data_IF_287629392046
#
_entry.id   IF_287629392046
#
_cell.length_a   1.000
_cell.length_b   1.000
_cell.length_c   1.000
_cell.angle_alpha   90.00
_cell.angle_beta   90.00
_cell.angle_gamma   90.00
#
_symmetry.space_group_name_H-M   'P 1'
#
loop_
_entity.id
_entity.type
_entity.pdbx_description
1 polymer ?
#
# COMPACT_ATOMS: atom_id res chain seq x y z
N UNK A 1 43.98 -10.92 0.55
CA UNK A 1 44.56 -9.41 0.39
C UNK A 1 44.84 -8.38 1.39
N UNK A 2 45.83 -7.74 1.71
CA UNK A 2 45.46 -6.69 2.96
C UNK A 2 46.56 -5.73 2.18
N UNK A 3 45.35 -4.18 1.85
CA UNK A 3 45.60 -3.12 1.34
C UNK A 3 46.69 -2.33 2.49
N UNK A 4 47.86 -1.67 1.50
CA UNK A 4 49.01 -0.79 1.75
C UNK A 4 48.12 0.44 2.35
N UNK A 5 48.74 0.86 3.49
CA UNK A 5 48.24 1.99 4.53
C UNK A 5 48.31 3.33 3.76
N UNK A 6 49.22 3.39 2.75
CA UNK A 6 48.88 4.48 1.67
C UNK A 6 48.18 4.47 0.56
N UNK A 7 47.05 3.15 0.70
CA UNK A 7 46.41 2.76 -0.50
C UNK A 7 45.39 4.04 -0.80
N UNK A 8 45.39 4.68 -1.69
CA UNK A 8 44.62 5.78 -2.16
C UNK A 8 43.34 5.39 -3.06
N UNK A 9 42.08 5.85 -1.90
CA UNK A 9 40.78 5.06 -1.78
C UNK A 9 39.92 5.93 -2.76
N UNK A 10 39.59 5.55 -4.29
CA UNK A 10 38.50 6.82 -5.00
C UNK A 10 37.08 7.01 -3.83
N UNK A 11 37.45 8.17 -3.58
CA UNK A 11 35.99 8.75 -2.89
C UNK A 11 35.46 9.65 -3.31
N UNK A 12 34.21 9.09 -4.04
CA UNK A 12 33.04 10.34 -4.67
C UNK A 12 32.79 11.17 -3.64
N UNK A 13 32.66 12.60 -3.21
CA UNK A 13 32.15 13.62 -2.31
C UNK A 13 30.81 13.92 -3.18
N UNK A 14 29.57 13.11 -2.63
CA UNK A 14 28.29 13.85 -2.99
C UNK A 14 27.74 14.77 -1.97
N UNK A 15 27.06 15.44 -2.39
CA UNK A 15 26.32 16.58 -1.60
C UNK A 15 25.24 15.96 -0.79
N UNK A 16 25.04 16.16 0.63
CA UNK A 16 24.06 15.48 1.58
C UNK A 16 22.77 14.68 0.99
N UNK A 17 22.51 15.52 0.12
CA UNK A 17 20.38 15.04 -0.17
C UNK A 17 21.51 13.74 -1.36
N UNK A 18 21.93 14.09 -2.45
CA UNK A 18 22.41 13.43 -3.12
C UNK A 18 22.96 12.08 -2.73
N UNK A 19 23.97 11.87 -1.52
CA UNK A 19 24.53 11.29 -0.62
C UNK A 19 23.64 10.29 0.08
N UNK A 20 22.61 10.41 0.29
CA UNK A 20 21.81 9.46 0.73
C UNK A 20 20.48 8.76 -0.04
N UNK A 21 20.73 9.77 -1.14
CA UNK A 21 19.81 8.73 -2.07
C UNK A 21 20.47 7.89 -3.20
N UNK A 22 22.35 7.94 -3.14
CA UNK A 22 22.98 7.27 -3.78
C UNK A 22 23.42 6.41 -2.84
N UNK A 23 23.41 6.23 -1.45
CA UNK A 23 24.10 4.76 -0.30
C UNK A 23 22.55 4.36 -0.57
N UNK A 24 21.53 4.47 -0.50
CA UNK A 24 19.83 4.10 -0.54
C UNK A 24 19.76 3.68 -2.12
N UNK A 25 19.90 4.16 -2.58
CA UNK A 25 19.77 3.34 -4.12
C UNK A 25 20.70 2.07 -4.08
N UNK A 26 22.13 1.94 -3.87
CA UNK A 26 22.97 1.52 -3.30
C UNK A 26 22.69 -0.07 -2.78
N UNK A 27 22.17 0.42 -1.48
CA UNK A 27 22.05 -0.61 -0.78
C UNK A 27 20.71 -1.36 -0.44
N UNK A 28 19.70 -0.71 -1.99
CA UNK A 28 18.92 -1.47 -2.09
C UNK A 28 18.89 -2.70 -3.35
N UNK A 29 20.08 -2.32 -4.04
CA UNK A 29 20.78 -2.96 -5.09
C UNK A 29 21.77 -3.90 -4.88
N UNK A 30 22.23 -4.09 -3.46
CA UNK A 30 23.28 -4.35 -3.58
C UNK A 30 23.78 -5.45 -2.25
N UNK A 31 22.59 -5.59 -1.42
CA UNK A 31 22.59 -6.08 0.05
C UNK A 31 21.36 -6.78 0.25
N UNK A 32 21.01 -8.19 0.73
CA UNK A 32 19.35 -8.22 1.07
C UNK A 32 18.99 -7.46 1.89
N UNK A 33 18.40 -6.58 2.17
CA UNK A 33 17.86 -5.46 2.83
C UNK A 33 16.58 -6.06 2.76
N UNK A 34 15.55 -6.14 4.58
CA UNK A 34 14.55 -6.68 3.95
C UNK A 34 13.32 -5.44 3.89
N UNK A 35 12.81 -6.31 2.97
CA UNK A 35 11.59 -5.59 2.40
C UNK A 35 10.88 -4.08 2.78
N UNK A 36 10.70 -4.25 4.12
CA UNK A 36 10.24 -3.33 5.05
C UNK A 36 10.96 -1.91 5.17
N UNK A 37 12.69 -2.22 4.92
CA UNK A 37 13.27 -0.85 5.11
C UNK A 37 13.21 -0.09 3.62
N UNK A 38 12.80 -0.59 2.62
CA UNK A 38 12.46 -0.02 1.50
C UNK A 38 11.35 0.30 1.56
N UNK A 39 10.32 0.12 2.64
CA UNK A 39 9.01 1.02 2.36
C UNK A 39 9.77 2.20 3.23
N UNK A 40 10.03 2.29 4.50
CA UNK A 40 10.55 3.37 5.23
C UNK A 40 11.49 4.24 4.61
N UNK A 41 12.26 3.55 3.66
CA UNK A 41 13.25 4.74 3.02
C UNK A 41 12.37 5.24 1.80
N UNK A 42 11.75 5.01 1.56
CA UNK A 42 10.58 5.59 0.30
C UNK A 42 9.83 6.39 0.91
N UNK A 43 9.08 6.13 2.04
CA UNK A 43 8.21 7.17 3.20
C UNK A 43 8.94 8.58 3.49
N UNK A 44 10.18 8.01 3.96
CA UNK A 44 11.33 8.90 4.32
C UNK A 44 11.73 10.15 3.52
N UNK A 45 11.90 10.04 1.94
CA UNK A 45 12.27 10.42 1.00
C UNK A 45 10.88 11.51 0.13
N UNK A 46 9.87 11.44 0.61
CA UNK A 46 8.66 11.82 0.86
C UNK A 46 7.92 12.44 1.66
N UNK A 47 8.58 12.15 3.06
CA UNK A 47 8.57 13.33 3.68
C UNK A 47 9.47 14.39 4.13
N UNK A 48 10.57 14.44 3.36
CA UNK A 48 11.81 15.68 2.84
C UNK A 48 10.89 16.28 1.43
N UNK A 49 10.05 15.96 1.09
CA UNK A 49 9.63 16.46 0.04
C UNK A 49 9.61 16.26 -1.14
N UNK A 50 10.04 14.78 -1.65
CA UNK A 50 10.11 14.75 -3.02
C UNK A 50 9.04 14.17 -3.38
N UNK A 51 9.04 14.18 -4.76
CA UNK A 51 7.78 13.99 -5.52
C UNK A 51 7.77 12.60 -5.58
N UNK A 52 6.62 11.78 -5.70
CA UNK A 52 7.02 10.43 -6.18
C UNK A 52 7.13 9.71 -7.27
N UNK A 53 7.46 10.96 -8.32
CA UNK A 53 7.70 10.74 -9.94
C UNK A 53 8.89 10.65 -9.82
N UNK A 54 9.61 11.69 -8.88
CA UNK A 54 11.69 11.81 -9.01
C UNK A 54 12.08 10.15 -8.17
N UNK A 55 11.28 9.93 -6.89
CA UNK A 55 11.65 9.05 -6.26
C UNK A 55 11.10 7.63 -7.24
N UNK A 56 10.49 7.30 -7.81
CA UNK A 56 10.38 6.43 -8.65
C UNK A 56 11.36 6.24 -10.28
N UNK A 57 11.49 6.99 -10.99
CA UNK A 57 12.73 7.45 -11.54
C UNK A 57 14.14 7.22 -10.97
N UNK A 58 14.82 7.56 -9.40
CA UNK A 58 16.01 7.32 -9.24
C UNK A 58 16.06 6.07 -8.90
N UNK A 59 14.74 5.30 -8.47
CA UNK A 59 14.74 3.76 -7.91
C UNK A 59 14.79 2.88 -9.39
N UNK A 60 14.20 3.36 -10.58
CA UNK A 60 13.54 2.52 -11.64
C UNK A 60 12.51 1.85 -11.23
N UNK A 61 11.60 2.64 -10.97
CA UNK A 61 10.53 1.98 -10.61
C UNK A 61 9.52 2.63 -10.91
N UNK A 62 7.94 1.95 -11.29
CA UNK A 62 6.90 2.57 -11.64
C UNK A 62 6.46 3.53 -10.32
N UNK A 63 5.75 5.05 -10.80
CA UNK A 63 5.08 6.00 -9.29
C UNK A 63 4.13 4.39 -8.29
N UNK A 64 3.47 3.65 -9.29
CA UNK A 64 3.03 2.87 -8.66
C UNK A 64 3.22 1.84 -7.53
N UNK A 65 4.57 1.60 -7.91
CA UNK A 65 5.95 0.93 -6.87
C UNK A 65 5.77 1.62 -5.67
N UNK A 66 5.77 2.75 -5.94
CA UNK A 66 6.48 3.81 -4.74
C UNK A 66 5.25 4.03 -4.09
N UNK A 67 4.08 4.34 -4.75
CA UNK A 67 3.19 4.37 -3.78
C UNK A 67 2.52 3.24 -2.80
N UNK A 68 2.37 1.82 -3.57
CA UNK A 68 2.38 0.53 -3.15
C UNK A 68 3.30 0.61 -1.77
N UNK A 69 4.73 0.91 -2.12
CA UNK A 69 5.60 0.87 -1.13
C UNK A 69 4.95 1.87 0.08
N UNK A 70 4.76 3.61 -0.17
CA UNK A 70 3.96 4.40 0.42
C UNK A 70 3.42 3.64 1.49
N UNK A 71 2.05 2.74 1.16
CA UNK A 71 0.86 2.16 1.70
C UNK A 71 1.35 1.43 2.55
N UNK A 72 2.15 -0.01 2.53
CA UNK A 72 3.03 -0.58 3.58
C UNK A 72 3.72 0.15 4.55
N UNK A 73 4.88 1.10 4.06
CA UNK A 73 5.17 1.70 5.11
C UNK A 73 3.80 2.32 6.43
N UNK A 74 2.88 2.76 5.61
CA UNK A 74 1.82 3.35 6.92
C UNK A 74 1.20 2.07 7.52
N UNK A 75 1.51 0.97 7.43
CA UNK A 75 0.50 -0.06 8.47
C UNK A 75 0.95 0.27 8.99
N UNK A 76 0.30 -0.51 10.55
CA UNK A 76 0.62 -0.24 11.89
C UNK A 76 2.00 -0.64 12.30
N UNK A 77 2.42 -0.05 13.38
CA UNK A 77 3.59 -0.29 13.40
C UNK A 77 3.78 -1.67 14.33
N UNK A 78 2.53 -2.44 14.74
CA UNK A 78 2.97 -3.71 15.40
C UNK A 78 2.74 -4.59 14.05
N UNK A 79 2.26 -4.46 13.28
CA UNK A 79 2.25 -5.53 12.12
C UNK A 79 3.21 -5.58 11.33
N UNK A 80 4.46 -4.04 11.19
CA UNK A 80 5.34 -4.52 10.64
C UNK A 80 6.66 -4.77 11.36
N UNK A 81 6.43 -4.46 12.68
CA UNK A 81 7.66 -5.27 13.77
C UNK A 81 6.89 -6.90 13.52
N UNK A 82 5.87 -7.43 13.36
CA UNK A 82 5.77 -8.50 13.00
C UNK A 82 6.03 -9.52 11.74
N UNK A 83 5.96 -8.23 10.86
CA UNK A 83 6.39 -8.54 9.44
C UNK A 83 7.87 -8.93 9.48
N UNK A 84 8.65 -7.72 10.25
CA UNK A 84 10.17 -7.83 10.29
C UNK A 84 10.72 -9.85 11.17
N UNK A 85 9.89 -9.67 11.72
CA UNK A 85 9.77 -11.11 12.81
C UNK A 85 9.49 -12.57 12.19
N UNK A 86 9.29 -12.29 10.60
CA UNK A 86 8.56 -13.06 9.90
C UNK A 86 6.98 -13.72 10.70
N UNK A 87 6.37 -13.23 11.32
CA UNK A 87 5.10 -13.79 11.71
C UNK A 87 4.35 -13.41 10.77
N UNK A 88 3.87 -12.10 10.36
CA UNK A 88 3.46 -11.66 9.36
C UNK A 88 4.06 -11.91 7.52
N UNK A 89 3.24 -12.33 6.80
CA UNK A 89 3.78 -12.02 5.41
C UNK A 89 3.86 -11.26 4.75
N UNK A 90 3.96 -10.80 3.59
CA UNK A 90 3.97 -9.34 2.65
C UNK A 90 2.59 -9.53 2.44
N UNK A 91 2.12 -10.61 1.45
CA UNK A 91 1.07 -10.88 1.44
C UNK A 91 -0.49 -10.55 2.11
N UNK A 92 0.08 -10.78 2.99
CA UNK A 92 -1.03 -10.44 4.28
C UNK A 92 -0.73 -8.99 4.89
N UNK A 93 -0.36 -8.58 4.54
CA UNK A 93 0.43 -6.74 4.80
C UNK A 93 -0.11 -6.49 4.03
N UNK A 94 -0.50 -6.72 2.38
CA UNK A 94 -0.66 -5.97 1.58
C UNK A 94 -1.74 -5.96 1.67
N UNK A 95 -2.93 -7.36 2.21
CA UNK A 95 -4.39 -6.97 2.11
C UNK A 95 -4.38 -6.05 3.69
N UNK A 96 -3.71 -6.39 4.38
CA UNK A 96 -4.24 -4.89 5.75
C UNK A 96 -4.17 -3.34 5.02
N UNK A 97 -3.11 -3.41 4.08
CA UNK A 97 -3.02 -1.87 3.49
C UNK A 97 -3.66 -1.23 3.31
N UNK A 98 -5.43 -2.30 2.74
CA UNK A 98 -6.16 -1.55 2.00
C UNK A 98 -7.12 -0.39 2.74
N UNK A 99 -6.53 -0.37 4.02
CA UNK A 99 -7.52 0.60 4.84
C UNK A 99 -5.64 1.23 5.42
N UNK A 100 -5.82 2.73 5.65
CA UNK A 100 -5.12 3.22 6.94
C UNK A 100 -5.02 3.61 8.26
N UNK A 101 -6.59 2.64 8.41
CA UNK A 101 -7.01 2.12 9.65
C UNK A 101 -6.34 1.42 10.76
N UNK A 102 -5.35 1.86 11.37
CA UNK A 102 -4.31 0.64 12.30
C UNK A 102 -4.88 -0.07 13.18
N UNK A 103 -6.33 0.25 13.99
CA UNK A 103 -6.97 -0.34 14.66
C UNK A 103 -7.66 -1.69 13.89
N UNK A 104 -8.47 -0.94 12.87
CA UNK A 104 -9.17 -1.66 12.46
C UNK A 104 -8.10 -2.86 11.52
N UNK A 105 -6.80 -2.70 11.18
CA UNK A 105 -5.84 -3.97 10.98
C UNK A 105 -5.59 -4.53 11.40
N UNK A 106 -5.05 -4.36 12.74
CA UNK A 106 -5.32 -5.09 13.86
C UNK A 106 -6.08 -6.00 14.44
N UNK A 107 -7.09 -5.47 14.06
CA UNK A 107 -8.74 -6.28 14.64
C UNK A 107 -8.08 -7.41 13.59
N UNK A 108 -8.68 -6.92 12.66
CA UNK A 108 -8.96 -7.78 11.38
C UNK A 108 -7.30 -8.92 11.32
N UNK A 109 -6.54 -8.95 11.12
CA UNK A 109 -5.32 -9.68 12.05
C UNK A 109 -5.12 -10.68 13.13
N UNK A 110 -5.38 -10.00 14.47
CA UNK A 110 -4.79 -10.46 15.74
C UNK A 110 -6.41 -10.89 16.31
N UNK A 111 -7.38 -10.60 16.27
CA UNK A 111 -8.65 -11.47 16.55
C UNK A 111 -9.14 -12.57 15.25
N UNK A 112 -8.16 -12.73 14.31
CA UNK A 112 -8.24 -13.57 13.48
C UNK A 112 -7.93 -15.25 14.06
N UNK A 113 -8.55 -16.24 13.93
CA UNK A 113 -7.67 -17.40 14.18
C UNK A 113 -6.77 -17.28 12.74
N UNK A 114 -5.58 -18.01 12.82
CA UNK A 114 -4.17 -18.27 12.12
C UNK A 114 -4.55 -18.50 10.84
N UNK A 115 -5.71 -19.76 10.70
CA UNK A 115 -6.10 -20.13 9.39
C UNK A 115 -7.03 -19.13 8.65
N UNK A 116 -7.77 -18.53 9.38
CA UNK A 116 -8.26 -17.38 8.73
C UNK A 116 -7.46 -16.08 8.34
N UNK A 117 -6.35 -16.08 8.27
CA UNK A 117 -5.07 -15.01 8.07
C UNK A 117 -4.78 -14.88 7.05
N UNK A 118 -5.39 -15.33 5.96
CA UNK A 118 -5.15 -15.71 4.20
C UNK A 118 -5.24 -14.26 3.65
N UNK A 119 -4.92 -13.87 2.46
CA UNK A 119 -5.31 -12.56 2.31
C UNK A 119 -6.47 -12.05 2.04
N UNK A 120 -7.15 -13.04 1.48
CA UNK A 120 -8.32 -12.79 0.56
C UNK A 120 -9.62 -12.65 2.05
N UNK A 121 -9.73 -13.56 2.84
CA UNK A 121 -9.90 -13.86 4.04
C UNK A 121 -9.88 -12.06 5.14
N UNK A 122 -8.68 -11.52 4.78
CA UNK A 122 -8.13 -10.46 6.03
C UNK A 122 -8.69 -9.17 5.10
N UNK A 123 -8.86 -9.46 3.60
CA UNK A 123 -10.02 -8.58 2.68
C UNK A 123 -11.24 -8.51 3.06
N UNK A 124 -11.55 -9.39 2.89
CA UNK A 124 -13.02 -9.90 3.48
C UNK A 124 -13.54 -9.25 4.93
N UNK A 125 -12.51 -9.49 5.94
CA UNK A 125 -13.41 -8.51 7.23
C UNK A 125 -12.86 -7.55 7.01
N UNK A 126 -11.81 -6.52 6.07
CA UNK A 126 -11.80 -5.28 6.17
C UNK A 126 -13.07 -4.91 5.05
N UNK A 127 -13.19 -5.31 4.55
CA UNK A 127 -14.64 -4.62 3.91
C UNK A 127 -15.82 -5.39 3.53
N UNK A 128 -16.16 -6.29 5.06
CA UNK A 128 -17.42 -6.67 4.91
C UNK A 128 -18.52 -5.45 5.42
N UNK A 129 -18.13 -3.92 5.58
CA UNK A 129 -19.76 -2.91 5.12
C UNK A 129 -19.56 -2.22 4.20
N UNK A 130 -18.48 -2.66 3.07
CA UNK A 130 -18.63 -2.26 1.74
C UNK A 130 -19.05 -3.11 0.67
N UNK A 131 -19.19 -2.55 -0.37
CA UNK A 131 -20.15 -3.17 -1.47
C UNK A 131 -19.35 -3.17 -2.45
N UNK A 132 -19.05 -4.76 -3.23
CA UNK A 132 -18.10 -4.69 -4.26
C UNK A 132 -18.44 -3.96 -5.43
N UNK A 133 -18.16 -2.84 -6.53
CA UNK A 133 -18.41 -2.21 -7.24
C UNK A 133 -18.38 -2.90 -8.39
N UNK A 134 -17.63 -4.97 -8.49
CA UNK A 134 -18.42 -5.26 -10.11
C UNK A 134 -18.97 -6.20 -9.79
N UNK A 135 -19.11 -6.84 -8.38
CA UNK A 135 -20.34 -7.99 -8.05
C UNK A 135 -21.67 -7.90 -7.74
N UNK A 136 -21.49 -6.48 -7.39
CA UNK A 136 -23.02 -5.89 -6.62
C UNK A 136 -23.91 -5.57 -7.79
N UNK A 137 -25.38 -6.42 -7.52
CA UNK A 137 -26.37 -6.10 -8.57
C UNK A 137 -27.00 -4.52 -8.47
N UNK A 138 -27.13 -4.24 -7.51
CA UNK A 138 -27.00 -2.68 -7.58
C UNK A 138 -26.23 -1.60 -8.23
N UNK A 139 -24.90 -1.90 -7.99
CA UNK A 139 -24.33 -1.30 -8.56
C UNK A 139 -23.93 -1.26 -10.35
N UNK A 140 -24.14 -2.62 -10.24
CA UNK A 140 -24.74 -3.14 -12.44
C UNK A 140 -25.68 -2.19 -12.60
N UNK A 141 -26.92 -1.73 -11.71
CA UNK A 141 -28.56 -1.36 -11.99
C UNK A 141 -27.92 0.24 -12.24
N UNK A 142 -27.70 0.61 -11.16
CA UNK A 142 -27.00 2.34 -11.23
C UNK A 142 -25.98 2.91 -11.53
N UNK A 143 -25.09 1.76 -11.92
CA UNK A 143 -23.61 1.98 -12.91
C UNK A 143 -23.02 3.16 -11.75
N UNK A 144 -21.26 2.74 -11.87
CA UNK A 144 -20.64 2.96 -11.07
C UNK A 144 -20.25 4.70 -11.26
N UNK A 145 -20.21 4.80 -12.44
CA UNK A 145 -20.35 6.59 -12.68
C UNK A 145 -21.22 7.29 -12.17
N UNK A 146 -22.14 6.70 -12.03
CA UNK A 146 -23.85 7.66 -11.55
C UNK A 146 -23.36 7.85 -10.03
N UNK A 147 -22.67 6.69 -9.38
CA UNK A 147 -22.70 6.76 -7.94
C UNK A 147 -21.75 7.22 -7.49
N UNK A 148 -20.32 7.99 -8.41
CA UNK A 148 -19.48 8.52 -8.15
C UNK A 148 -20.17 10.46 -8.36
N UNK A 149 -20.51 10.43 -9.35
CA UNK A 149 -21.35 11.74 -9.32
C UNK A 149 -21.92 12.43 -8.71
N UNK A 150 -22.76 11.14 -8.04
CA UNK A 150 -23.34 11.53 -7.00
C UNK A 150 -23.07 11.90 -5.25
N UNK A 151 -21.55 11.95 -5.54
CA UNK A 151 -20.78 12.05 -4.54
C UNK A 151 -20.21 10.86 -3.83
N UNK A 152 -20.84 9.78 -4.06
CA UNK A 152 -20.14 8.05 -3.57
C UNK A 152 -18.60 8.14 -3.40
N UNK A 153 -18.86 7.56 -2.14
CA UNK A 153 -17.00 7.52 -1.34
C UNK A 153 -16.31 5.99 -2.32
N UNK A 154 -15.62 6.10 -2.14
CA UNK A 154 -15.10 4.55 -3.23
C UNK A 154 -13.32 4.67 -2.21
N UNK A 155 -13.39 3.16 -1.89
CA UNK A 155 -12.28 2.87 -1.65
C UNK A 155 -11.54 1.55 -3.15
N UNK A 156 -10.10 1.70 -3.37
CA UNK A 156 -9.52 1.66 -4.58
C UNK A 156 -8.25 0.25 -3.45
N UNK A 157 -7.99 -0.79 -3.32
CA UNK A 157 -7.35 -1.71 -3.19
C UNK A 157 -6.09 -1.61 -3.96
N UNK A 158 -4.93 -0.93 -3.64
CA UNK A 158 -3.65 -0.75 -4.57
C UNK A 158 -3.13 -2.06 -4.68
N UNK A 159 -2.96 -3.04 -4.32
CA UNK A 159 -2.88 -4.08 -4.07
C UNK A 159 -3.40 -5.46 -5.01
N UNK A 160 -4.79 -5.25 -5.27
CA UNK A 160 -5.09 -5.95 -6.74
C UNK A 160 -5.13 -5.85 -7.76
N UNK A 161 -5.29 -7.29 -8.48
CA UNK A 161 -5.01 -7.12 -10.17
C UNK A 161 -6.20 -6.99 -11.11
N UNK A 162 -6.25 -6.96 -11.93
CA UNK A 162 -7.11 -6.37 -12.76
C UNK A 162 -8.42 -5.85 -12.12
N UNK A 163 -9.52 -5.66 -12.77
CA UNK A 163 -10.80 -4.96 -12.04
C UNK A 163 -11.36 -5.14 -11.05
N UNK A 164 -10.54 -6.01 -9.39
CA UNK A 164 -10.65 -5.95 -8.65
C UNK A 164 -10.25 -5.38 -7.29
N UNK A 165 -11.32 -5.25 -6.21
CA UNK A 165 -10.58 -4.30 -4.75
C UNK A 165 -11.17 -2.63 -5.17
N UNK A 166 -12.34 -2.38 -6.08
CA UNK A 166 -13.08 -1.39 -5.66
C UNK A 166 -14.19 -1.58 -5.51
N UNK A 167 -14.53 -0.61 -4.01
CA UNK A 167 -15.45 -0.95 -2.71
C UNK A 167 -16.15 0.56 -2.38
N UNK A 168 -17.22 0.50 -3.10
CA UNK A 168 -18.56 1.47 -2.50
C UNK A 168 -18.61 1.57 -0.81
N UNK A 169 -18.18 2.46 -0.29
CA UNK A 169 -18.22 3.04 1.34
C UNK A 169 -19.65 3.56 1.74
N UNK A 170 -20.41 3.90 0.68
CA UNK A 170 -21.74 4.59 1.32
C UNK A 170 -22.67 3.21 0.21
N UNK A 171 -23.13 3.02 1.18
CA UNK A 171 -24.52 1.86 0.83
C UNK A 171 -26.07 2.53 0.87
N UNK A 172 -25.93 3.61 1.63
CA UNK A 172 -27.76 4.19 1.78
C UNK A 172 -27.42 4.78 0.88
N UNK A 173 -26.37 5.79 0.13
CA UNK A 173 -26.69 6.49 -1.11
C UNK A 173 -26.51 5.65 -2.60
N UNK A 174 -26.24 4.44 -2.48
CA UNK A 174 -26.17 3.61 -3.69
C UNK A 174 -28.09 2.84 -3.54
N UNK A 175 -28.36 2.58 -2.52
CA UNK A 175 -29.87 2.42 -2.43
C UNK A 175 -30.55 3.13 -2.94
N UNK A 176 -30.24 4.96 -2.22
CA UNK A 176 -31.32 6.08 -2.74
C UNK A 176 -31.35 6.12 -3.94
N UNK A 177 -30.04 5.96 -4.84
CA UNK A 177 -30.17 5.77 -6.61
C UNK A 177 -30.80 5.16 -6.92
N UNK A 178 -30.78 3.63 -6.61
CA UNK A 178 -31.24 2.48 -7.27
C UNK A 178 -32.77 3.03 -7.21
N UNK A 179 -33.55 3.34 -5.69
CA UNK A 179 -34.98 3.68 -5.46
C UNK A 179 -35.36 4.82 -6.64
N UNK A 180 -34.77 6.08 -6.70
CA UNK A 180 -35.13 7.11 -7.70
C UNK A 180 -35.13 6.47 -9.06
N UNK A 181 -33.69 5.60 -9.39
CA UNK A 181 -33.96 4.91 -11.03
C UNK A 181 -35.28 4.04 -11.01
N UNK A 182 -35.54 3.45 -10.13
CA UNK A 182 -36.37 2.50 -10.16
C UNK A 182 -38.56 3.18 -10.12
N UNK A 183 -38.19 4.43 -9.32
CA UNK A 183 -39.36 5.51 -9.47
C UNK A 183 -39.41 6.23 -10.69
N UNK A 184 -38.43 6.34 -11.47
CA UNK A 184 -38.32 6.86 -12.66
C UNK A 184 -38.83 6.49 -14.28
#
# INVERSE_FOLDING_TARGET
RRISKEWEVPCLLVADGTARTASLTENVQREAMHPADQFEAFAALVAEGRPIEDIAADFSVSPLVVQRRLKLANVSPRLLADYRAEAVTLDQLMALAITDDHAAQETAFYDAPTWQRNPSQLRDRLTEREIDAYRHPLVRFVELDTYEAAGGGIRRDLFAEGDAGVYLTDAALLERLAQDKLAG
#
